data_IF_939933079281
#
_entry.id   IF_939933079281
#
_cell.length_a   1.000
_cell.length_b   1.000
_cell.length_c   1.000
_cell.angle_alpha   90.00
_cell.angle_beta   90.00
_cell.angle_gamma   90.00
#
_symmetry.space_group_name_H-M   'P 1'
#
loop_
_entity.id
_entity.type
_entity.pdbx_description
1 polymer ?
#
# COMPACT_ATOMS: atom_id res chain seq x y z
N UNK A 1 12.42 17.57 9.63
CA UNK A 1 11.39 17.09 10.43
C UNK A 1 10.52 15.68 10.54
N UNK A 2 9.82 14.62 10.98
CA UNK A 2 10.06 13.55 11.26
C UNK A 2 8.67 13.24 10.27
N UNK A 3 7.67 14.09 10.05
CA UNK A 3 6.96 14.42 9.46
C UNK A 3 7.17 13.93 8.01
N UNK A 4 8.76 14.14 6.93
CA UNK A 4 8.98 13.83 5.69
C UNK A 4 9.64 12.33 5.62
N UNK A 5 9.64 11.93 7.08
CA UNK A 5 10.32 10.21 7.22
C UNK A 5 9.08 9.20 7.18
N UNK A 6 8.25 9.60 8.14
CA UNK A 6 7.23 8.77 8.21
C UNK A 6 6.50 8.19 6.98
N UNK A 7 6.06 9.05 5.84
CA UNK A 7 5.59 8.62 4.90
C UNK A 7 6.14 7.27 4.00
N UNK A 8 7.24 7.78 4.19
CA UNK A 8 8.57 6.87 3.24
C UNK A 8 8.60 5.33 4.27
N UNK A 9 9.08 5.27 5.37
CA UNK A 9 8.88 4.08 6.28
C UNK A 9 7.82 3.45 6.13
N UNK A 10 6.76 4.21 6.07
CA UNK A 10 5.19 3.16 5.87
C UNK A 10 5.28 2.51 4.55
N UNK A 11 5.92 3.47 3.31
CA UNK A 11 6.22 2.58 2.07
C UNK A 11 6.81 1.34 1.99
N UNK A 12 7.78 1.20 2.75
CA UNK A 12 8.79 0.28 2.70
C UNK A 12 8.55 -0.89 3.62
N UNK A 13 7.66 -0.25 4.93
CA UNK A 13 6.65 -1.58 5.40
C UNK A 13 5.62 -2.05 4.86
N UNK A 14 4.99 -1.30 3.90
CA UNK A 14 3.81 -1.56 2.78
C UNK A 14 4.33 -2.76 2.08
N UNK A 15 5.22 -2.27 1.39
CA UNK A 15 5.97 -2.98 0.45
C UNK A 15 6.24 -4.64 0.72
N UNK A 16 7.18 -4.34 2.18
CA UNK A 16 7.88 -5.73 2.82
C UNK A 16 6.68 -6.89 3.14
N UNK A 17 5.37 -6.43 3.43
CA UNK A 17 4.00 -6.93 4.02
C UNK A 17 3.62 -7.03 2.50
N UNK A 18 3.43 -6.89 1.49
CA UNK A 18 2.94 -7.37 0.00
C UNK A 18 3.81 -8.36 -0.27
N UNK A 19 5.35 -8.44 -0.39
CA UNK A 19 6.12 -9.25 -0.68
C UNK A 19 6.19 -10.81 0.64
N UNK A 20 5.58 -10.40 1.58
CA UNK A 20 5.50 -11.41 2.67
C UNK A 20 4.03 -11.95 2.99
N UNK A 21 3.13 -11.58 1.70
CA UNK A 21 2.17 -12.15 1.28
C UNK A 21 0.61 -11.45 2.78
N UNK A 22 1.09 -10.35 2.96
CA UNK A 22 0.58 -10.00 4.45
C UNK A 22 -0.68 -8.55 3.61
N UNK A 23 -0.73 -8.63 2.46
CA UNK A 23 -1.97 -8.24 2.08
C UNK A 23 -2.74 -7.03 2.42
N UNK A 24 -3.84 -7.68 3.60
CA UNK A 24 -4.40 -6.54 4.48
C UNK A 24 -3.62 -5.81 5.27
N UNK A 25 -2.69 -6.06 6.11
CA UNK A 25 -1.60 -5.20 6.59
C UNK A 25 -0.88 -4.21 5.48
N UNK A 26 -0.69 -4.46 4.39
CA UNK A 26 -0.04 -3.86 3.43
C UNK A 26 -0.70 -2.81 3.04
N UNK A 27 -1.75 -2.79 3.02
CA UNK A 27 -3.07 -1.99 2.42
C UNK A 27 -3.36 -1.40 3.45
N UNK A 28 -3.27 -1.22 5.09
CA UNK A 28 -3.89 -0.55 5.91
C UNK A 28 -2.54 0.66 6.22
N UNK A 29 -1.31 0.03 5.92
CA UNK A 29 -0.02 0.89 6.05
C UNK A 29 -0.05 2.23 4.85
N UNK A 30 -0.14 1.07 3.70
CA UNK A 30 -0.23 2.55 2.64
C UNK A 30 -1.62 3.56 2.56
N UNK A 31 -2.54 3.21 3.04
CA UNK A 31 -3.50 3.84 3.55
C UNK A 31 -3.15 4.91 4.58
N UNK A 32 -2.13 4.75 5.85
CA UNK A 32 -1.63 5.33 6.59
C UNK A 32 -0.69 6.86 5.90
N UNK A 33 -0.03 5.79 5.54
CA UNK A 33 1.11 6.27 4.26
C UNK A 33 0.62 7.40 3.36
N UNK A 34 -0.38 7.03 2.34
CA UNK A 34 -0.94 8.19 1.69
C UNK A 34 -1.95 9.49 2.56
N UNK A 35 -2.76 8.95 3.41
CA UNK A 35 -2.89 10.09 4.09
C UNK A 35 -1.72 11.02 4.88
N UNK A 36 -0.54 10.57 5.14
CA UNK A 36 0.17 11.12 5.62
C UNK A 36 1.30 12.09 4.32
N UNK A 37 1.21 11.49 3.45
CA UNK A 37 1.66 11.92 2.23
C UNK A 37 1.51 13.23 1.61
N UNK A 38 -0.06 12.96 1.56
CA UNK A 38 -1.40 14.10 1.33
C UNK A 38 -1.12 15.36 2.42
N UNK A 39 -0.85 15.30 3.54
CA UNK A 39 -0.93 16.22 4.85
C UNK A 39 0.48 16.92 4.44
N UNK A 40 1.54 16.32 4.01
CA UNK A 40 2.84 16.62 3.91
C UNK A 40 2.87 17.07 2.32
N UNK A 41 2.39 17.27 1.45
CA UNK A 41 2.42 17.73 0.24
C UNK A 41 3.93 16.93 -0.36
N UNK A 42 3.78 15.04 -0.17
CA UNK A 42 4.75 14.91 -0.56
C UNK A 42 3.98 13.72 -2.33
N UNK A 43 3.76 14.34 -3.08
CA UNK A 43 3.32 13.95 -4.56
C UNK A 43 3.80 12.26 -5.12
N UNK A 44 5.15 12.22 -4.71
CA UNK A 44 5.25 11.11 -5.58
C UNK A 44 5.26 9.96 -3.95
N UNK A 45 5.71 10.06 -3.05
CA UNK A 45 5.74 9.23 -1.65
C UNK A 45 3.83 9.09 -2.09
N UNK A 46 3.27 9.90 -2.34
CA UNK A 46 1.53 9.46 -2.57
C UNK A 46 1.12 8.28 -3.77
N UNK A 47 1.91 8.62 -4.60
CA UNK A 47 1.99 7.78 -5.50
C UNK A 47 1.99 6.32 -5.83
N UNK A 48 3.40 6.14 -4.77
CA UNK A 48 3.97 4.92 -4.66
C UNK A 48 2.68 3.86 -4.03
N UNK A 49 1.84 4.95 -2.83
CA UNK A 49 1.40 4.43 -2.01
C UNK A 49 -0.19 4.44 -2.53
N UNK A 50 -0.39 4.93 -3.79
CA UNK A 50 -1.27 4.53 -4.34
C UNK A 50 -1.08 3.04 -5.37
N UNK A 51 0.17 2.93 -5.59
CA UNK A 51 0.44 1.95 -5.91
C UNK A 51 0.52 0.32 -5.73
N UNK A 52 0.78 1.06 -4.49
CA UNK A 52 1.21 -0.39 -3.68
C UNK A 52 -0.83 -0.92 -3.21
N UNK A 53 -1.51 -0.02 -2.99
CA UNK A 53 -3.02 -0.11 -2.87
C UNK A 53 -3.70 -0.69 -3.91
N UNK A 54 -3.15 -0.80 -4.98
CA UNK A 54 -3.61 -0.84 -6.16
C UNK A 54 -2.63 -2.66 -6.40
N UNK A 55 -2.15 -2.80 -6.34
CA UNK A 55 -1.51 -4.03 -5.98
C UNK A 55 -2.19 -4.83 -5.08
N UNK A 56 -2.82 -4.66 -4.05
CA UNK A 56 -3.32 -5.12 -2.84
C UNK A 56 -4.53 -5.63 -3.32
N UNK A 57 -5.53 -4.74 -4.00
CA UNK A 57 -6.51 -4.59 -4.07
C UNK A 57 -7.01 -6.14 -5.27
N UNK A 58 -5.47 -5.77 -6.52
CA UNK A 58 -5.69 -6.74 -7.27
C UNK A 58 -6.03 -8.10 -7.24
N UNK A 59 -4.55 -8.60 -5.98
CA UNK A 59 -4.49 -9.84 -5.37
C UNK A 59 -5.85 -10.11 -4.20
N UNK A 60 -6.82 -9.10 -3.64
CA UNK A 60 -7.82 -9.34 -3.00
C UNK A 60 -9.29 -9.89 -4.26
N UNK A 61 -9.43 -9.05 -5.28
CA UNK A 61 -10.51 -9.81 -6.35
C UNK A 61 -10.07 -10.37 -7.15
N UNK A 62 -8.46 -11.66 -7.13
CA UNK A 62 -8.60 -12.50 -7.97
C UNK A 62 -9.32 -14.06 -7.05
N UNK A 63 -9.78 -14.24 -5.59
CA UNK A 63 -9.50 -15.77 -5.39
C UNK A 63 -10.66 -16.55 -6.00
N UNK A 64 -11.66 -15.11 -5.80
CA UNK A 64 -13.21 -16.21 -6.27
C UNK A 64 -13.68 -16.03 -7.84
N UNK A 65 -12.84 -15.12 -7.92
CA UNK A 65 -12.63 -15.41 -9.70
C UNK A 65 -12.10 -16.72 -10.27
N UNK A 66 -10.82 -16.78 -9.89
CA UNK A 66 -10.45 -17.90 -10.46
C UNK A 66 -11.13 -19.59 -10.07
N UNK A 67 -11.73 -19.53 -9.05
CA UNK A 67 -12.11 -20.32 -8.63
C UNK A 67 -13.38 -21.13 -9.73
N UNK A 68 -13.91 -20.35 -10.12
CA UNK A 68 -14.81 -20.41 -11.37
C UNK A 68 -14.56 -20.41 -12.63
N UNK A 69 -12.89 -20.60 -12.94
CA UNK A 69 -12.85 -21.30 -14.32
C UNK A 69 -12.18 -22.00 -14.22
N UNK A 70 -12.02 -22.99 -13.42
CA UNK A 70 -11.29 -24.46 -12.84
C UNK A 70 -12.76 -25.80 -13.40
#
# INVERSE_FOLDING_TARGET
GSEVLEPRALEYLAYAELRAGRHPQARAHAEEGLRAALRSGQRNTAAHHRAVLALAASIEEEPDVVAGHV
#
